data_IF_036667906918
#
_entry.id   IF_036667906918
#
_cell.length_a   1.000
_cell.length_b   1.000
_cell.length_c   1.000
_cell.angle_alpha   90.00
_cell.angle_beta   90.00
_cell.angle_gamma   90.00
#
_symmetry.space_group_name_H-M   'P 1'
#
loop_
_entity.id
_entity.type
_entity.pdbx_description
1 polymer ?
#
# COMPACT_ATOMS: atom_id res chain seq x y z
N UNK A 1 -25.49 15.13 45.49
CA UNK A 1 -23.92 15.67 45.03
C UNK A 1 -23.69 15.49 43.40
N UNK A 2 -25.04 15.86 42.36
CA UNK A 2 -25.28 15.37 41.44
C UNK A 2 -26.03 16.50 40.42
N UNK A 3 -26.54 17.57 41.44
CA UNK A 3 -27.02 18.92 40.85
C UNK A 3 -27.05 20.09 40.58
N UNK A 4 -25.85 20.22 41.27
CA UNK A 4 -25.46 21.61 41.30
C UNK A 4 -23.94 21.46 40.03
N UNK A 5 -23.91 20.70 39.67
CA UNK A 5 -22.42 21.09 38.02
C UNK A 5 -23.27 21.40 37.21
N UNK A 6 -24.87 21.05 36.67
CA UNK A 6 -25.62 20.83 35.73
C UNK A 6 -26.10 22.51 35.62
N UNK A 7 -26.26 23.61 36.67
CA UNK A 7 -26.63 24.75 36.48
C UNK A 7 -25.55 25.92 36.46
N UNK A 8 -24.03 25.40 36.65
CA UNK A 8 -23.28 26.10 36.44
C UNK A 8 -22.20 25.88 34.50
N UNK A 9 -22.93 25.10 33.97
CA UNK A 9 -23.05 24.71 32.67
C UNK A 9 -23.99 25.37 31.61
N UNK A 10 -24.87 25.49 32.06
CA UNK A 10 -26.13 26.29 31.30
C UNK A 10 -26.12 27.79 31.39
N UNK A 11 -25.11 28.54 32.18
CA UNK A 11 -25.15 29.83 32.35
C UNK A 11 -23.88 30.30 31.49
N UNK A 12 -22.64 29.32 31.42
CA UNK A 12 -21.88 29.49 30.70
C UNK A 12 -21.70 29.60 28.74
N UNK A 13 -23.15 29.01 28.50
CA UNK A 13 -23.46 28.98 27.00
C UNK A 13 -24.45 29.99 26.62
N UNK A 14 -25.32 31.10 27.05
CA UNK A 14 -26.25 31.77 26.76
C UNK A 14 -25.69 32.85 27.15
N UNK A 15 -24.45 34.10 27.43
CA UNK A 15 -24.03 34.76 27.69
C UNK A 15 -22.72 35.14 26.35
N UNK A 16 -22.45 33.94 25.52
CA UNK A 16 -21.84 33.80 24.27
C UNK A 16 -22.26 33.97 22.65
N UNK A 17 -23.73 34.93 22.81
CA UNK A 17 -24.35 34.95 22.05
C UNK A 17 -24.06 36.38 21.33
N UNK A 18 -23.38 37.27 22.23
CA UNK A 18 -23.06 38.69 21.68
C UNK A 18 -21.87 38.50 21.05
N UNK A 19 -21.67 38.87 19.43
CA UNK A 19 -20.87 39.38 18.83
C UNK A 19 -19.52 38.59 18.33
N UNK A 20 -19.44 37.59 17.94
CA UNK A 20 -18.65 37.52 16.78
C UNK A 20 -18.91 37.82 15.63
N UNK A 21 -18.20 38.92 15.07
CA UNK A 21 -18.16 39.05 13.66
C UNK A 21 -17.07 37.73 12.96
N UNK A 22 -17.46 37.53 11.92
CA UNK A 22 -16.57 36.73 11.09
C UNK A 22 -15.89 37.82 10.19
N UNK A 23 -14.96 38.33 11.22
CA UNK A 23 -13.58 38.75 10.34
C UNK A 23 -12.64 37.39 9.65
N UNK A 24 -13.63 36.73 8.07
CA UNK A 24 -12.31 35.81 7.63
C UNK A 24 -11.30 36.99 7.21
N UNK A 25 -10.10 36.53 7.84
CA UNK A 25 -8.58 37.31 7.40
C UNK A 25 -8.82 37.65 5.63
N UNK A 26 -8.44 38.28 5.45
CA UNK A 26 -7.90 38.35 3.73
C UNK A 26 -7.09 37.58 3.64
N UNK A 27 -7.27 36.72 3.06
CA UNK A 27 -6.53 35.75 2.65
C UNK A 27 -5.27 36.18 1.99
N UNK A 28 -4.32 36.66 1.83
CA UNK A 28 -3.41 37.35 0.89
C UNK A 28 -3.08 35.94 -0.37
N UNK A 29 -2.66 36.80 -1.45
CA UNK A 29 -2.22 35.65 -2.35
C UNK A 29 -1.02 34.37 -1.94
N UNK A 30 -1.07 33.00 -2.14
CA UNK A 30 0.35 33.00 -1.74
C UNK A 30 1.07 33.48 -2.41
N UNK A 31 2.28 33.32 -1.53
CA UNK A 31 3.66 33.45 -2.32
C UNK A 31 4.23 32.77 -3.18
N UNK A 32 4.82 33.02 -4.42
CA UNK A 32 5.08 32.54 -5.49
C UNK A 32 6.54 30.93 -4.84
N UNK A 33 7.36 31.51 -3.52
CA UNK A 33 7.69 30.17 -2.39
C UNK A 33 6.83 28.85 -2.21
N UNK A 34 5.39 29.49 -1.76
CA UNK A 34 4.12 28.53 -1.42
C UNK A 34 3.80 27.84 -2.68
N UNK A 35 3.33 28.61 -3.70
CA UNK A 35 3.17 28.14 -4.88
C UNK A 35 4.01 26.88 -5.32
N UNK A 36 5.22 27.10 -4.96
CA UNK A 36 6.05 26.20 -5.71
C UNK A 36 6.05 24.67 -4.80
N UNK A 37 6.46 25.55 -3.12
CA UNK A 37 6.12 24.29 -2.31
C UNK A 37 5.07 22.91 -2.64
N UNK A 38 3.78 23.59 -2.53
CA UNK A 38 2.65 23.41 -2.60
C UNK A 38 2.66 21.85 -3.96
N UNK A 39 3.10 23.03 -5.52
CA UNK A 39 3.60 22.13 -6.88
C UNK A 39 4.12 21.03 -6.49
N UNK A 40 5.49 20.90 -6.03
CA UNK A 40 6.53 20.14 -5.25
C UNK A 40 6.07 18.97 -4.80
N UNK A 41 5.32 19.04 -3.56
CA UNK A 41 4.30 18.44 -2.68
C UNK A 41 3.60 17.51 -3.39
N UNK A 42 2.70 18.07 -4.39
CA UNK A 42 1.76 17.81 -5.27
C UNK A 42 1.95 16.60 -5.89
N UNK A 43 3.46 16.53 -6.88
CA UNK A 43 3.93 15.89 -7.73
C UNK A 43 4.90 15.00 -7.30
N UNK A 44 5.43 15.24 -6.62
CA UNK A 44 6.44 14.49 -5.67
C UNK A 44 6.50 14.31 -4.23
N UNK A 45 4.81 14.08 -3.59
CA UNK A 45 4.94 13.45 -2.36
C UNK A 45 4.17 11.59 -3.10
N UNK A 46 5.13 11.03 -3.02
CA UNK A 46 4.97 9.33 -3.78
C UNK A 46 4.03 8.38 -2.69
N UNK A 47 3.54 9.18 -1.33
CA UNK A 47 2.41 8.56 -0.20
C UNK A 47 1.60 9.40 -0.04
N UNK A 48 1.08 10.85 -0.73
CA UNK A 48 -0.05 11.53 -0.84
C UNK A 48 -0.57 11.76 1.21
N UNK A 49 0.18 11.45 1.79
CA UNK A 49 -0.81 11.01 3.09
C UNK A 49 -0.84 12.37 3.50
N UNK A 50 -0.32 13.27 3.19
CA UNK A 50 -0.25 15.17 3.37
C UNK A 50 -1.69 15.66 2.90
N UNK A 51 -1.93 15.20 1.61
CA UNK A 51 -3.37 15.70 0.76
C UNK A 51 -4.31 14.74 1.55
N UNK A 52 -5.87 15.68 0.86
CA UNK A 52 -7.45 14.74 1.11
C UNK A 52 -7.45 13.76 0.37
N UNK A 53 -6.56 13.35 -1.01
CA UNK A 53 -7.03 12.34 -1.56
C UNK A 53 -5.91 10.58 -0.94
N UNK A 54 -5.76 11.40 0.53
CA UNK A 54 -4.89 9.71 1.09
C UNK A 54 -5.42 8.85 1.59
N UNK A 55 -5.01 7.74 1.38
CA UNK A 55 -5.70 6.27 1.48
C UNK A 55 -5.92 7.07 3.30
N UNK A 56 -6.67 6.54 3.75
CA UNK A 56 -7.71 6.90 5.56
C UNK A 56 -6.42 6.29 6.27
N UNK A 57 -6.51 6.81 7.47
CA UNK A 57 -4.82 6.03 8.30
C UNK A 57 -5.37 4.74 9.10
N UNK A 58 -6.68 4.18 9.13
CA UNK A 58 -7.12 2.71 9.02
C UNK A 58 -6.24 1.75 8.03
N UNK A 59 -6.25 2.61 7.35
CA UNK A 59 -5.37 1.78 5.74
C UNK A 59 -4.10 2.03 5.82
N UNK A 60 -3.32 3.16 5.70
CA UNK A 60 -1.94 3.55 6.13
C UNK A 60 -1.86 3.93 7.82
N UNK A 61 -1.26 3.50 8.72
CA UNK A 61 -1.18 4.56 9.78
C UNK A 61 -0.15 5.48 9.65
N UNK A 62 0.06 6.16 10.25
CA UNK A 62 1.26 7.24 10.38
C UNK A 62 2.37 6.65 10.70
N UNK A 63 3.77 7.03 10.54
CA UNK A 63 4.79 6.37 11.02
C UNK A 63 5.23 6.55 12.76
N UNK A 64 5.74 6.39 13.29
CA UNK A 64 6.24 6.57 14.66
C UNK A 64 7.14 7.98 14.81
N UNK A 65 6.83 8.68 15.59
CA UNK A 65 7.45 9.93 15.87
C UNK A 65 8.67 9.54 16.37
N UNK A 66 10.12 9.91 15.90
CA UNK A 66 11.30 9.35 15.97
C UNK A 66 12.32 10.69 15.68
N UNK A 67 13.71 10.54 15.90
CA UNK A 67 14.51 11.43 15.14
C UNK A 67 15.20 11.39 14.16
N UNK A 68 15.66 12.79 13.34
CA UNK A 68 16.06 11.97 11.91
C UNK A 68 17.71 11.29 11.98
N UNK A 69 18.01 10.85 12.97
CA UNK A 69 19.31 10.02 12.67
C UNK A 69 18.79 8.82 13.13
N UNK A 70 17.59 8.38 14.21
CA UNK A 70 17.04 6.76 14.56
C UNK A 70 16.76 6.90 12.80
N UNK A 71 15.75 7.59 12.03
CA UNK A 71 15.06 7.12 10.90
C UNK A 71 15.88 6.74 10.39
N UNK A 72 17.12 7.53 9.67
CA UNK A 72 17.80 7.04 8.52
C UNK A 72 18.41 6.10 8.80
N UNK A 73 19.00 5.21 10.11
CA UNK A 73 19.59 4.16 10.42
C UNK A 73 18.59 3.21 10.91
N UNK A 74 17.57 3.10 10.58
CA UNK A 74 17.06 1.81 10.83
C UNK A 74 16.15 2.43 8.94
N UNK A 75 16.02 2.97 8.32
CA UNK A 75 15.48 2.97 6.84
C UNK A 75 16.58 2.20 6.59
N UNK A 76 18.55 2.43 6.76
CA UNK A 76 19.13 1.66 6.13
C UNK A 76 20.12 0.64 6.09
N UNK A 77 19.37 -0.20 7.45
CA UNK A 77 19.49 -1.56 8.29
C UNK A 77 18.44 -2.17 7.28
N UNK A 78 17.05 -1.41 7.03
CA UNK A 78 16.22 -1.98 6.28
C UNK A 78 16.46 -2.48 5.15
N UNK A 79 17.00 -1.46 4.23
CA UNK A 79 17.15 -1.38 2.94
C UNK A 79 18.51 -2.54 2.74
N UNK A 80 18.99 -2.69 3.66
CA UNK A 80 19.74 -3.51 3.44
C UNK A 80 19.67 -5.28 3.45
N UNK A 81 18.50 -5.13 4.69
CA UNK A 81 18.04 -6.70 4.81
C UNK A 81 16.95 -6.89 4.06
N UNK A 82 16.35 -5.77 3.39
CA UNK A 82 15.56 -6.05 1.73
C UNK A 82 16.29 -6.27 1.22
N UNK A 83 17.13 -5.95 0.45
CA UNK A 83 18.04 -6.25 -0.28
C UNK A 83 19.00 -7.53 -0.45
N UNK A 84 19.13 -7.74 0.70
CA UNK A 84 19.80 -9.50 0.67
C UNK A 84 18.81 -10.88 0.59
N UNK A 85 17.45 -10.33 1.16
CA UNK A 85 16.39 -11.07 1.26
C UNK A 85 16.01 -11.02 -0.54
N UNK A 86 15.87 -10.10 -0.95
CA UNK A 86 15.66 -9.55 -2.53
C UNK A 86 16.73 -10.63 -3.33
N UNK A 87 18.20 -10.25 -2.97
CA UNK A 87 19.16 -11.29 -3.61
C UNK A 87 18.71 -12.76 -3.44
N UNK A 88 18.81 -13.34 -2.03
CA UNK A 88 17.80 -14.07 -1.96
C UNK A 88 16.92 -15.13 -2.92
N UNK A 89 16.11 -14.07 -2.74
CA UNK A 89 14.75 -15.03 -3.92
C UNK A 89 14.44 -14.88 -4.92
N UNK A 90 15.93 -13.94 -5.80
CA UNK A 90 16.10 -13.99 -7.26
C UNK A 90 16.99 -15.01 -7.25
N UNK A 91 17.86 -15.18 -6.48
CA UNK A 91 18.98 -16.60 -6.81
C UNK A 91 18.15 -17.73 -7.01
N UNK A 92 17.29 -18.09 -6.33
CA UNK A 92 15.86 -19.29 -6.38
C UNK A 92 15.27 -19.08 -8.15
N UNK A 93 14.62 -17.66 -7.55
CA UNK A 93 13.51 -17.56 -8.51
C UNK A 93 14.41 -17.68 -10.14
N UNK A 94 15.23 -16.98 -10.70
CA UNK A 94 15.67 -16.54 -12.14
C UNK A 94 16.09 -18.28 -12.44
N UNK A 95 16.97 -18.75 -11.62
CA UNK A 95 17.25 -19.99 -12.33
C UNK A 95 15.84 -21.06 -12.40
N UNK A 96 14.95 -21.03 -11.42
CA UNK A 96 13.76 -21.86 -11.40
C UNK A 96 12.97 -21.64 -12.86
N UNK A 97 12.63 -19.94 -13.55
CA UNK A 97 12.12 -19.65 -14.29
C UNK A 97 13.09 -19.48 -15.75
N UNK A 98 14.55 -19.96 -15.62
CA UNK A 98 15.29 -20.51 -17.17
C UNK A 98 15.35 -22.04 -17.13
N UNK A 99 14.90 -22.74 -16.13
CA UNK A 99 14.91 -24.04 -16.41
C UNK A 99 14.02 -24.91 -17.13
N UNK A 100 14.31 -25.29 -18.34
CA UNK A 100 12.64 -25.97 -18.95
C UNK A 100 11.57 -26.47 -18.21
N UNK A 101 11.57 -26.98 -17.03
CA UNK A 101 10.82 -27.97 -15.92
C UNK A 101 10.38 -27.22 -14.67
N UNK A 102 11.06 -25.51 -15.04
CA UNK A 102 10.41 -24.79 -13.90
C UNK A 102 11.03 -24.75 -12.72
N UNK A 103 10.39 -24.56 -11.25
CA UNK A 103 10.60 -24.60 -10.15
C UNK A 103 10.89 -25.65 -9.48
N UNK A 104 10.30 -26.92 -10.33
CA UNK A 104 10.81 -28.70 -10.16
C UNK A 104 11.97 -29.09 -11.06
N UNK A 105 12.11 -28.88 -12.27
CA UNK A 105 13.68 -29.09 -12.44
C UNK A 105 14.84 -28.69 -11.77
N UNK A 106 14.85 -26.86 -11.97
CA UNK A 106 15.87 -26.18 -11.03
C UNK A 106 16.27 -27.23 -9.53
N UNK A 107 15.44 -27.43 -8.87
CA UNK A 107 15.49 -28.42 -7.67
C UNK A 107 15.78 -29.80 -7.50
N UNK A 108 15.39 -30.22 -8.73
CA UNK A 108 16.04 -31.74 -9.37
C UNK A 108 17.52 -31.86 -9.99
N UNK A 109 17.74 -31.35 -10.87
CA UNK A 109 18.53 -30.95 -11.72
C UNK A 109 19.94 -30.28 -11.43
N UNK A 110 19.42 -29.30 -10.89
CA UNK A 110 20.59 -28.04 -10.52
C UNK A 110 21.06 -28.30 -8.64
N UNK A 111 19.67 -28.17 -7.92
CA UNK A 111 20.10 -28.88 -6.52
C UNK A 111 20.21 -29.88 -6.04
N UNK A 112 19.80 -31.05 -7.11
CA UNK A 112 19.60 -32.53 -6.40
C UNK A 112 19.07 -32.58 -5.63
N UNK A 113 17.81 -32.39 -5.42
CA UNK A 113 16.68 -32.70 -4.38
C UNK A 113 16.09 -34.42 -5.46
N UNK A 114 15.89 -35.29 -4.43
CA UNK A 114 15.50 -36.13 -5.04
C UNK A 114 13.86 -36.14 -5.66
N UNK A 115 13.77 -36.50 -6.99
CA UNK A 115 12.32 -36.50 -7.84
C UNK A 115 11.34 -37.39 -6.89
N UNK A 116 10.62 -36.45 -6.98
CA UNK A 116 8.87 -37.22 -6.36
C UNK A 116 7.77 -36.04 -6.47
N UNK A 117 6.56 -37.17 -6.81
CA UNK A 117 5.04 -36.51 -6.98
C UNK A 117 4.83 -35.15 -6.54
N UNK A 118 5.35 -35.19 -4.93
CA UNK A 118 5.08 -34.51 -3.95
C UNK A 118 5.69 -32.97 -4.48
N UNK A 119 7.30 -33.03 -4.28
CA UNK A 119 7.67 -32.12 -5.32
C UNK A 119 7.23 -31.02 -6.53
N UNK A 120 6.98 -32.02 -7.34
CA UNK A 120 6.34 -31.80 -8.43
C UNK A 120 4.90 -30.78 -8.42
N UNK A 121 4.35 -31.41 -7.87
CA UNK A 121 3.27 -30.60 -7.49
C UNK A 121 3.13 -29.14 -6.37
N UNK A 122 4.42 -29.02 -5.48
CA UNK A 122 4.62 -28.47 -4.60
C UNK A 122 5.65 -27.07 -5.16
N UNK A 123 6.56 -27.45 -5.77
CA UNK A 123 7.38 -26.55 -6.54
C UNK A 123 6.91 -25.18 -7.52
N UNK A 124 5.57 -25.50 -7.95
CA UNK A 124 4.97 -24.22 -8.92
C UNK A 124 4.85 -23.18 -7.52
N UNK A 125 3.89 -23.50 -6.95
CA UNK A 125 3.57 -22.67 -5.46
C UNK A 125 4.49 -22.10 -4.75
N UNK A 126 5.82 -22.78 -4.31
CA UNK A 126 6.62 -22.36 -3.61
C UNK A 126 7.45 -21.16 -4.48
N UNK A 127 7.61 -21.30 -6.06
CA UNK A 127 8.20 -20.23 -6.82
C UNK A 127 7.00 -18.98 -7.06
N UNK A 128 5.55 -19.23 -6.77
CA UNK A 128 4.64 -18.14 -6.80
C UNK A 128 4.58 -17.43 -4.97
N UNK A 129 5.28 -18.27 -4.23
CA UNK A 129 5.81 -17.60 -2.91
C UNK A 129 6.45 -16.59 -3.28
N UNK A 130 7.73 -17.49 -3.87
CA UNK A 130 9.12 -16.30 -3.78
C UNK A 130 8.57 -15.27 -4.38
N UNK A 131 7.94 -15.26 -5.35
CA UNK A 131 7.80 -14.07 -6.70
C UNK A 131 6.53 -12.66 -5.60
N UNK A 132 6.31 -13.30 -4.70
CA UNK A 132 5.44 -12.63 -3.48
C UNK A 132 6.76 -11.61 -2.94
N UNK A 133 8.11 -12.58 -2.31
CA UNK A 133 8.77 -12.26 -2.01
C UNK A 133 9.85 -11.15 -2.36
N UNK A 134 9.84 -11.35 -3.31
CA UNK A 134 10.50 -10.46 -4.66
C UNK A 134 9.75 -9.49 -4.86
N UNK A 135 8.42 -9.25 -5.20
CA UNK A 135 7.78 -8.24 -5.16
C UNK A 135 7.68 -7.46 -3.49
N UNK A 136 7.83 -7.99 -2.69
CA UNK A 136 8.13 -7.70 -1.49
C UNK A 136 9.12 -7.22 -0.64
N UNK A 137 10.31 -7.44 -0.98
CA UNK A 137 11.27 -6.87 -0.87
C UNK A 137 11.60 -6.17 -1.96
N UNK A 138 11.80 -6.17 -3.20
CA UNK A 138 11.91 -4.99 -4.37
C UNK A 138 11.10 -3.65 -3.86
N UNK A 139 9.91 -3.88 -3.67
CA UNK A 139 9.04 -2.64 -3.27
C UNK A 139 9.48 -1.95 -2.01
N UNK A 140 10.01 -2.92 -1.04
CA UNK A 140 10.44 -2.30 0.40
C UNK A 140 11.82 -1.51 0.22
N UNK A 141 12.73 -2.04 -0.25
CA UNK A 141 13.87 -1.46 -0.40
C UNK A 141 13.70 -0.06 -1.91
N UNK A 142 13.35 -0.11 -2.46
CA UNK A 142 13.41 1.01 -3.46
C UNK A 142 12.57 2.19 -2.65
N UNK A 143 11.59 2.02 -1.75
CA UNK A 143 10.74 2.89 -1.05
C UNK A 143 11.79 3.58 0.19
N UNK A 144 12.49 2.48 0.67
CA UNK A 144 14.13 3.06 1.40
C UNK A 144 14.95 3.68 1.16
N UNK A 145 15.06 3.71 -0.14
CA UNK A 145 16.11 4.09 -1.05
C UNK A 145 15.26 5.73 -1.47
N UNK A 146 14.11 5.42 -1.53
CA UNK A 146 13.37 7.13 -2.32
C UNK A 146 13.17 8.15 -0.36
N UNK A 147 12.72 7.41 0.61
CA UNK A 147 12.99 8.29 1.87
C UNK A 147 14.54 8.43 2.07
N UNK A 148 15.37 8.13 1.74
CA UNK A 148 16.64 8.20 2.14
C UNK A 148 17.35 9.56 0.80
N UNK A 149 17.03 9.16 -0.04
CA UNK A 149 17.08 10.30 -1.15
C UNK A 149 16.63 11.51 -0.85
N UNK A 150 15.42 11.27 -0.18
CA UNK A 150 14.33 12.33 0.10
C UNK A 150 14.77 13.56 1.64
N UNK A 151 15.40 12.27 2.13
CA UNK A 151 15.86 12.86 3.70
C UNK A 151 16.92 14.01 2.92
N UNK A 152 18.09 13.43 2.23
CA UNK A 152 18.90 14.43 1.32
C UNK A 152 18.43 15.40 1.16
N UNK A 153 17.58 15.43 -0.15
CA UNK A 153 17.18 16.09 -0.43
C UNK A 153 16.54 17.50 0.53
N UNK A 154 15.66 17.17 1.76
CA UNK A 154 14.93 18.35 2.35
C UNK A 154 16.37 18.67 3.39
N UNK A 155 17.30 18.03 3.71
CA UNK A 155 18.95 18.80 3.97
C UNK A 155 19.47 19.54 3.30
N UNK A 156 19.55 19.39 1.82
CA UNK A 156 20.20 20.34 0.86
C UNK A 156 19.43 21.50 0.54
N UNK A 157 17.94 21.15 0.70
CA UNK A 157 17.19 22.28 0.30
C UNK A 157 17.29 23.27 1.11
N UNK A 158 17.17 23.01 2.24
CA UNK A 158 17.29 24.12 3.43
C UNK A 158 18.36 24.57 3.41
N UNK A 159 19.45 24.42 2.93
CA UNK A 159 21.29 24.67 3.05
C UNK A 159 20.87 26.01 2.18
N UNK A 160 20.86 25.35 1.21
CA UNK A 160 20.77 26.35 -0.14
C UNK A 160 19.44 27.32 -0.82
N UNK A 161 18.41 27.00 -0.51
CA UNK A 161 17.26 27.92 -0.93
C UNK A 161 16.87 28.79 0.16
N UNK A 162 16.99 30.14 -0.63
CA UNK A 162 15.96 30.95 0.12
C UNK A 162 15.37 30.70 1.25
N UNK A 163 14.88 31.36 2.10
CA UNK A 163 13.96 31.09 3.02
C UNK A 163 12.56 30.81 2.54
N UNK A 164 11.84 31.81 1.58
CA UNK A 164 10.53 31.67 1.25
C UNK A 164 10.66 30.07 0.12
N UNK A 165 11.63 29.89 -0.31
CA UNK A 165 11.38 28.31 -1.18
C UNK A 165 12.00 26.92 -0.34
N UNK A 166 12.69 27.35 1.12
CA UNK A 166 12.74 26.54 2.36
C UNK A 166 11.92 25.43 2.35
N UNK A 167 11.86 24.27 2.41
CA UNK A 167 10.93 23.19 2.71
C UNK A 167 11.04 23.23 4.08
N UNK A 168 9.93 22.45 4.81
CA UNK A 168 9.40 22.32 6.12
C UNK A 168 10.59 21.50 6.34
N UNK A 169 10.55 21.13 7.93
CA UNK A 169 11.66 20.23 8.48
C UNK A 169 11.11 18.75 8.15
N UNK A 170 12.27 17.95 7.83
CA UNK A 170 11.50 16.71 7.57
C UNK A 170 10.91 15.80 8.68
N UNK A 171 9.76 15.17 9.04
CA UNK A 171 8.88 14.56 9.96
C UNK A 171 8.71 13.06 9.62
N UNK A 172 9.79 12.44 9.86
CA UNK A 172 9.46 10.37 9.99
C UNK A 172 7.98 10.16 9.96
N UNK A 173 7.20 10.79 11.15
CA UNK A 173 5.90 10.48 11.23
C UNK A 173 5.35 10.36 9.56
N UNK A 174 5.37 10.69 8.61
CA UNK A 174 4.77 10.64 7.24
C UNK A 174 5.36 9.87 6.35
N UNK A 175 6.54 9.00 6.91
CA UNK A 175 7.14 7.96 6.41
C UNK A 175 6.83 6.75 6.87
N UNK A 176 5.89 6.31 7.03
CA UNK A 176 5.61 4.81 7.80
C UNK A 176 6.29 3.84 7.23
N UNK A 177 6.03 2.42 7.20
CA UNK A 177 6.44 1.71 6.14
C UNK A 177 5.84 1.32 5.16
N UNK A 178 6.53 0.48 3.96
CA UNK A 178 5.77 0.33 2.46
C UNK A 178 4.74 -0.52 3.44
N UNK A 179 4.55 -1.86 3.60
CA UNK A 179 4.27 -2.77 3.85
C UNK A 179 3.27 -2.66 5.47
N UNK A 180 2.53 -3.03 5.86
CA UNK A 180 1.94 -2.81 7.31
C UNK A 180 1.47 -4.41 7.57
N UNK A 181 2.88 -5.33 7.75
CA UNK A 181 2.74 -6.40 8.44
C UNK A 181 2.15 -7.41 7.84
N UNK A 182 1.62 -7.96 6.72
CA UNK A 182 1.09 -8.38 5.44
C UNK A 182 0.84 -9.97 6.33
N UNK A 183 2.07 -10.29 6.79
CA UNK A 183 2.05 -11.70 7.22
C UNK A 183 1.28 -11.73 8.88
N UNK A 184 0.85 -10.58 9.07
CA UNK A 184 0.02 -10.46 10.65
C UNK A 184 -1.45 -10.82 10.12
N UNK A 185 -1.78 -10.91 8.60
CA UNK A 185 -3.24 -10.22 8.86
C UNK A 185 -4.11 -11.81 8.62
N UNK A 186 -4.75 -11.93 9.47
CA UNK A 186 -6.13 -12.90 9.50
C UNK A 186 -7.10 -13.67 8.35
N UNK A 187 -6.99 -12.40 7.41
CA UNK A 187 -8.02 -12.88 6.08
C UNK A 187 -7.37 -11.97 4.81
N UNK A 188 -8.08 -12.25 3.72
CA UNK A 188 -7.15 -11.58 2.37
C UNK A 188 -8.08 -10.01 2.42
N UNK A 189 -8.89 -9.70 2.98
CA UNK A 189 -9.51 -8.73 2.89
C UNK A 189 -8.52 -7.61 3.62
N UNK A 190 -8.03 -8.17 4.88
CA UNK A 190 -7.21 -7.40 5.67
C UNK A 190 -5.68 -7.19 5.03
N UNK A 191 -5.06 -8.45 4.66
CA UNK A 191 -4.06 -8.55 3.53
C UNK A 191 -4.21 -7.61 2.38
N UNK A 192 -4.99 -7.79 1.48
CA UNK A 192 -4.92 -6.60 0.43
C UNK A 192 -5.10 -5.21 0.23
N UNK A 193 -6.33 -5.28 1.64
CA UNK A 193 -6.37 -4.14 2.30
C UNK A 193 -5.58 -2.94 2.89
N UNK A 194 -4.86 -3.76 3.75
CA UNK A 194 -4.02 -3.06 4.46
C UNK A 194 -2.81 -3.18 4.68
N UNK A 195 -2.68 -4.11 4.84
CA UNK A 195 -1.35 -5.14 4.95
C UNK A 195 -0.53 -5.22 4.39
N UNK A 196 -0.91 -5.31 2.89
CA UNK A 196 0.28 -4.98 1.51
C UNK A 196 -0.17 -3.64 0.84
N UNK A 197 1.08 -3.09 0.01
CA UNK A 197 1.33 -1.71 0.57
C UNK A 197 -0.10 -1.31 -0.23
N UNK A 198 -0.16 0.35 -0.39
CA UNK A 198 -1.09 0.84 -0.74
C UNK A 198 -1.34 1.70 -1.91
N UNK A 199 0.18 1.84 -2.48
CA UNK A 199 0.69 2.38 -3.57
C UNK A 199 -0.19 2.71 -4.43
N UNK A 200 -0.56 1.65 -5.47
CA UNK A 200 -1.86 1.60 -6.55
C UNK A 200 -3.28 1.58 -6.14
N UNK A 201 -3.61 1.84 -4.63
CA UNK A 201 -5.01 1.61 -4.53
C UNK A 201 -6.10 2.40 -4.84
N UNK A 202 -5.06 4.09 -5.10
CA UNK A 202 -6.12 5.57 -6.19
C UNK A 202 -6.62 4.89 -7.24
N UNK A 203 -5.60 4.26 -8.21
CA UNK A 203 -5.42 3.50 -9.55
C UNK A 203 -6.44 2.62 -9.69
N UNK A 204 -6.29 1.80 -9.17
CA UNK A 204 -7.51 0.52 -8.98
C UNK A 204 -9.28 0.95 -8.64
N UNK A 205 -8.67 1.60 -7.80
CA UNK A 205 -10.32 2.34 -7.34
C UNK A 205 -10.81 2.79 -7.94
N UNK A 206 -10.38 3.90 -8.87
CA UNK A 206 -10.55 4.84 -9.65
C UNK A 206 -10.62 4.11 -11.37
N UNK A 207 -9.81 3.18 -12.03
CA UNK A 207 -9.35 2.47 -12.79
C UNK A 207 -10.32 1.19 -13.40
N UNK A 208 -10.37 0.70 -12.39
CA UNK A 208 -10.88 -0.75 -12.03
C UNK A 208 -12.27 -0.84 -10.97
N UNK A 209 -12.47 0.10 -10.07
CA UNK A 209 -13.41 -0.35 -9.13
C UNK A 209 -14.80 0.50 -9.43
N UNK A 210 -14.31 2.00 -9.55
CA UNK A 210 -15.49 2.74 -9.64
C UNK A 210 -16.60 2.68 -11.30
N UNK A 211 -15.88 2.23 -12.32
CA UNK A 211 -16.35 2.47 -13.58
C UNK A 211 -17.05 0.72 -13.49
N UNK A 212 -16.98 -0.23 -13.55
CA UNK A 212 -17.38 -1.66 -12.97
C UNK A 212 -18.17 -1.32 -12.16
N UNK A 213 -17.83 -1.26 -10.74
CA UNK A 213 -19.26 -0.57 -10.08
C UNK A 213 -20.42 0.38 -10.75
N UNK A 214 -20.27 1.13 -11.80
CA UNK A 214 -21.17 1.95 -11.72
C UNK A 214 -21.76 1.09 -12.75
N UNK A 215 -21.49 0.39 -13.62
CA UNK A 215 -21.57 -0.42 -14.52
C UNK A 215 -22.76 -1.62 -14.29
N UNK A 216 -22.41 -2.18 -12.79
CA UNK A 216 -22.95 -3.53 -12.00
C UNK A 216 -23.58 -2.81 -11.08
N UNK A 217 -24.33 -1.81 -11.00
CA UNK A 217 -25.20 -1.00 -9.74
C UNK A 217 -26.72 -1.25 -9.97
N UNK A 218 -27.07 -1.32 -11.34
CA UNK A 218 -27.92 -1.14 -11.84
C UNK A 218 -28.65 -2.75 -11.52
N UNK A 219 -27.89 -3.78 -11.78
CA UNK A 219 -28.35 -5.33 -11.45
C UNK A 219 -28.67 -5.65 -9.94
N UNK A 220 -28.35 -4.24 -9.10
CA UNK A 220 -28.43 -4.45 -7.36
C UNK A 220 -27.24 -4.15 -6.34
N UNK A 221 -27.06 -3.53 -5.44
CA UNK A 221 -26.20 -3.14 -4.61
C UNK A 221 -25.18 -3.86 -4.55
N UNK A 222 -25.64 -5.56 -4.27
CA UNK A 222 -24.44 -6.32 -4.15
C UNK A 222 -23.47 -6.45 -5.49
N UNK A 223 -24.37 -6.89 -6.45
CA UNK A 223 -23.87 -6.63 -8.19
C UNK A 223 -22.65 -5.51 -7.97
N UNK A 224 -23.06 -4.17 -7.80
CA UNK A 224 -22.16 -3.22 -7.92
C UNK A 224 -21.07 -3.15 -7.23
N UNK A 225 -21.22 -3.91 -5.94
CA UNK A 225 -20.03 -4.11 -4.83
C UNK A 225 -18.88 -5.27 -5.51
N UNK A 226 -19.44 -6.16 -5.88
CA UNK A 226 -18.66 -7.34 -6.41
C UNK A 226 -18.15 -6.71 -7.57
N UNK A 227 -18.96 -6.50 -8.33
CA UNK A 227 -18.24 -5.65 -9.55
C UNK A 227 -17.08 -5.13 -9.32
N UNK A 228 -17.10 -3.75 -8.62
CA UNK A 228 -16.58 -2.76 -7.85
C UNK A 228 -15.01 -3.80 -7.56
N UNK A 229 -15.02 -4.84 -6.91
CA UNK A 229 -13.79 -5.64 -6.22
C UNK A 229 -13.20 -6.38 -7.53
N UNK A 230 -13.99 -6.41 -8.45
CA UNK A 230 -13.47 -7.39 -9.67
C UNK A 230 -12.95 -6.92 -10.77
N UNK A 231 -13.62 -5.38 -10.53
CA UNK A 231 -12.76 -4.43 -11.39
C UNK A 231 -11.69 -3.99 -11.07
N UNK A 232 -11.08 -3.90 -9.62
CA UNK A 232 -10.22 -3.32 -8.70
C UNK A 232 -8.98 -4.71 -9.28
N UNK A 233 -9.39 -5.92 -9.09
CA UNK A 233 -8.68 -6.94 -8.96
C UNK A 233 -8.27 -6.97 -10.83
N UNK A 234 -9.27 -7.06 -11.65
CA UNK A 234 -8.76 -7.15 -12.97
C UNK A 234 -7.71 -5.94 -13.54
N UNK A 235 -7.81 -4.03 -12.90
CA UNK A 235 -7.32 -3.93 -13.00
C UNK A 235 -6.11 -4.09 -12.41
N UNK A 236 -5.32 -4.68 -11.40
CA UNK A 236 -4.09 -5.15 -10.68
C UNK A 236 -3.85 -6.12 -11.60
N UNK A 237 -4.39 -7.38 -12.01
CA UNK A 237 -4.43 -8.29 -12.88
C UNK A 237 -3.46 -7.74 -14.25
N UNK A 238 -4.02 -7.09 -15.21
CA UNK A 238 -3.62 -6.31 -16.19
C UNK A 238 -2.75 -5.40 -16.05
N UNK A 239 -2.17 -4.91 -15.34
CA UNK A 239 -0.77 -4.10 -14.93
C UNK A 239 0.29 -5.17 -14.75
N UNK A 240 0.31 -6.34 -14.15
CA UNK A 240 1.25 -7.02 -13.68
C UNK A 240 1.21 -7.60 -15.18
N UNK A 241 0.23 -8.26 -15.41
CA UNK A 241 0.35 -8.85 -17.29
C UNK A 241 0.88 -8.26 -17.98
N UNK A 242 0.76 -6.82 -18.22
CA UNK A 242 1.67 -5.76 -18.93
C UNK A 242 3.06 -5.68 -18.68
N UNK A 243 3.02 -6.01 -17.14
CA UNK A 243 4.90 -5.42 -16.85
C UNK A 243 5.73 -6.92 -17.21
N UNK A 244 4.77 -7.90 -16.84
CA UNK A 244 5.48 -9.69 -17.01
C UNK A 244 5.70 -9.36 -18.70
N UNK A 245 5.08 -9.04 -19.69
CA UNK A 245 4.80 -8.94 -21.26
C UNK A 245 6.05 -7.87 -21.71
N UNK A 246 6.77 -6.69 -20.98
CA UNK A 246 7.61 -6.19 -21.32
C UNK A 246 9.23 -6.59 -21.07
N UNK A 247 8.85 -7.32 -20.69
CA UNK A 247 10.29 -8.84 -20.04
C UNK A 247 10.13 -9.53 -20.25
N UNK A 248 9.22 -10.45 -21.01
CA UNK A 248 9.04 -12.08 -21.39
C UNK A 248 8.15 -11.99 -22.41
N UNK A 249 7.84 -13.40 -22.67
CA UNK A 249 6.44 -13.69 -23.92
C UNK A 249 5.11 -13.22 -23.30
N UNK A 250 4.23 -13.08 -24.20
CA UNK A 250 2.77 -13.46 -23.69
C UNK A 250 2.50 -14.53 -22.84
N UNK A 251 1.61 -14.87 -21.95
CA UNK A 251 1.44 -15.96 -21.03
C UNK A 251 -0.27 -15.98 -21.50
N UNK A 252 -0.24 -16.92 -22.45
CA UNK A 252 -1.67 -17.15 -23.10
C UNK A 252 -2.42 -17.67 -22.03
N UNK A 253 -2.05 -18.70 -20.87
CA UNK A 253 -2.88 -18.49 -20.02
C UNK A 253 -3.11 -17.79 -19.41
N UNK A 254 -2.91 -16.47 -18.80
CA UNK A 254 -3.00 -16.02 -18.42
C UNK A 254 -2.58 -16.02 -16.72
N UNK A 255 -1.89 -16.74 -16.44
CA UNK A 255 -2.10 -17.18 -15.01
C UNK A 255 -1.32 -16.01 -13.88
N UNK A 256 -1.55 -15.25 -14.08
CA UNK A 256 -1.22 -13.91 -13.05
C UNK A 256 -2.40 -13.49 -13.19
N UNK A 257 -3.53 -12.96 -14.30
CA UNK A 257 -4.56 -12.88 -14.31
C UNK A 257 -6.03 -13.31 -13.49
N UNK A 258 -5.26 -14.88 -13.36
CA UNK A 258 -6.28 -15.62 -12.34
C UNK A 258 -6.05 -15.79 -11.13
N UNK A 259 -4.86 -15.65 -10.84
CA UNK A 259 -4.16 -15.89 -9.35
C UNK A 259 -4.98 -14.67 -8.98
N UNK A 260 -4.49 -13.10 -9.16
CA UNK A 260 -5.74 -12.25 -8.77
C UNK A 260 -7.05 -11.99 -8.40
N UNK A 261 -7.89 -12.68 -9.77
CA UNK A 261 -8.64 -12.70 -9.59
C UNK A 261 -9.67 -13.68 -8.83
N UNK A 262 -9.25 -15.13 -8.58
CA UNK A 262 -8.61 -15.57 -7.56
C UNK A 262 -8.76 -15.05 -5.91
N UNK A 263 -7.37 -14.56 -6.08
CA UNK A 263 -7.77 -13.64 -4.29
C UNK A 263 -9.27 -12.67 -4.29
N UNK A 264 -9.91 -12.07 -5.41
CA UNK A 264 -11.10 -11.36 -5.24
C UNK A 264 -12.03 -12.69 -5.06
N UNK A 265 -12.22 -13.62 -6.03
CA UNK A 265 -13.19 -14.57 -5.28
C UNK A 265 -13.17 -14.83 -3.72
N UNK A 266 -11.92 -14.98 -3.42
CA UNK A 266 -11.67 -15.43 -1.80
C UNK A 266 -11.92 -14.14 -0.92
N UNK A 267 -12.01 -12.84 -1.45
CA UNK A 267 -12.48 -11.83 -0.35
C UNK A 267 -14.06 -11.96 -0.27
N UNK A 268 -14.65 -12.54 -1.51
CA UNK A 268 -16.23 -12.14 -1.84
C UNK A 268 -16.95 -13.42 -1.17
N UNK A 269 -15.88 -14.86 -1.00
CA UNK A 269 -16.28 -16.36 0.08
C UNK A 269 -16.32 -15.43 1.84
N UNK A 270 -15.40 -14.65 1.73
CA UNK A 270 -14.77 -13.95 3.37
C UNK A 270 -16.23 -13.20 3.33
N UNK A 271 -16.21 -12.74 2.77
CA UNK A 271 -18.01 -11.48 3.05
C UNK A 271 -18.91 -12.27 3.25
N UNK A 272 -19.28 -13.08 2.03
CA UNK A 272 -20.29 -14.23 2.70
C UNK A 272 -20.42 -14.68 3.72
N UNK A 273 -19.45 -15.49 4.03
CA UNK A 273 -18.95 -16.30 5.45
C UNK A 273 -19.28 -15.23 6.51
N UNK A 274 -18.73 -13.95 6.71
CA UNK A 274 -19.40 -13.51 7.53
C UNK A 274 -20.83 -12.58 7.85
N UNK A 275 -21.15 -12.67 6.92
CA UNK A 275 -23.07 -12.70 6.43
C UNK A 275 -23.91 -13.67 6.92
N UNK A 276 -23.41 -15.05 6.34
CA UNK A 276 -23.90 -15.95 7.18
C UNK A 276 -23.48 -16.34 8.50
N UNK A 277 -22.19 -16.39 9.22
CA UNK A 277 -21.94 -16.74 10.40
C UNK A 277 -21.66 -15.60 11.77
N UNK A 278 -21.71 -14.40 11.13
CA UNK A 278 -21.28 -13.19 11.65
C UNK A 278 -19.94 -13.35 12.04
N UNK A 279 -19.47 -13.99 11.80
CA UNK A 279 -17.78 -14.36 12.47
C UNK A 279 -16.65 -13.76 11.04
N UNK A 280 -15.71 -13.25 11.27
CA UNK A 280 -14.97 -13.23 10.39
C UNK A 280 -14.18 -14.16 9.93
N UNK A 281 -13.44 -14.45 9.28
CA UNK A 281 -12.11 -15.45 8.68
C UNK A 281 -11.39 -14.96 9.69
N UNK A 282 -10.26 -15.92 10.40
CA UNK A 282 -9.46 -15.90 11.07
C UNK A 282 -8.09 -17.11 10.81
N UNK A 283 -7.10 -16.84 10.78
CA UNK A 283 -5.57 -17.39 10.48
C UNK A 283 -5.37 -18.29 11.45
N UNK A 284 -4.66 -19.51 11.62
CA UNK A 284 -4.13 -20.22 12.11
C UNK A 284 -3.62 -19.70 13.15
N UNK A 285 -3.90 -19.24 14.80
CA UNK A 285 -3.12 -19.02 15.90
C UNK A 285 -1.80 -19.99 15.88
#
# INVERSE_FOLDING_TARGET
MQTKQLSSTRTLLDDSHNKVTPKNPVRNPPSLGELVKFVTALLLSPRGLQCTWSPPEHVVPLGKQMSILEFVGKTVMHAFAMHALFLSVCAFAVPSCQNPRGAYGFLTEEVGLPASNFLEVVAPYVLTLVFGGAAYSGFSLLADLFNLAEVGVYWLARKVLPEDFKPQRFNPVWYPSLFSEPWKRDNLTDFWSKGWHAAFRHDFVFCGALPIHKLLRPFGPMAGKIGGLAGAMLCSAAMHEISLVAVTKVDWKFSTTKMFLGQGLGIVLETVFKRLTGRKVRGLE
#
